data_IF_416260753414
#
_entry.id   IF_416260753414
#
_cell.length_a   1.000
_cell.length_b   1.000
_cell.length_c   1.000
_cell.angle_alpha   90.00
_cell.angle_beta   90.00
_cell.angle_gamma   90.00
#
_symmetry.space_group_name_H-M   'P 1'
#
loop_
_entity.id
_entity.type
_entity.pdbx_description
1 polymer ?
#
# COMPACT_ATOMS: atom_id res chain seq x y z
N UNK A 1 -4.99 -17.90 -10.56
CA UNK A 1 -4.92 -16.58 -11.18
C UNK A 1 -4.85 -15.61 -10.31
N UNK A 2 -3.91 -14.61 -10.08
CA UNK A 2 -3.60 -13.69 -8.76
C UNK A 2 -4.96 -12.39 -8.88
N UNK A 3 -5.36 -12.00 -7.96
CA UNK A 3 -6.33 -10.59 -7.98
C UNK A 3 -5.47 -9.20 -8.50
N UNK A 4 -5.76 -8.74 -9.01
CA UNK A 4 -4.92 -7.22 -9.62
C UNK A 4 -6.10 -6.04 -9.20
N UNK A 5 -5.35 -5.11 -8.76
CA UNK A 5 -5.86 -3.42 -8.65
C UNK A 5 -5.36 -2.45 -9.11
N UNK A 6 -5.71 -1.85 -9.40
CA UNK A 6 -4.96 -0.58 -9.77
C UNK A 6 -6.16 0.79 -9.62
N UNK A 7 -5.14 1.39 -8.90
CA UNK A 7 -6.00 2.79 -8.07
C UNK A 7 -5.06 3.73 -7.94
N UNK A 8 -5.45 4.91 -7.88
CA UNK A 8 -4.60 6.09 -7.18
C UNK A 8 -4.76 6.45 -5.14
N UNK A 9 -3.77 6.54 -4.65
CA UNK A 9 -3.93 6.96 -3.06
C UNK A 9 -2.87 8.02 -2.88
N UNK A 10 -3.08 8.46 -1.34
CA UNK A 10 -2.14 9.21 -1.17
C UNK A 10 -1.21 8.84 -0.27
N UNK A 11 0.22 9.33 -0.82
CA UNK A 11 1.44 9.12 0.19
C UNK A 11 1.57 9.33 1.43
N UNK A 12 1.29 8.56 2.21
CA UNK A 12 1.60 9.22 3.78
C UNK A 12 2.74 8.83 4.79
N UNK A 13 3.21 9.59 4.98
CA UNK A 13 4.97 9.71 5.60
C UNK A 13 4.60 9.56 7.42
N UNK A 14 5.39 8.63 7.90
CA UNK A 14 5.19 8.64 8.97
C UNK A 14 6.20 9.36 10.54
N UNK A 15 6.29 10.37 10.71
CA UNK A 15 7.42 11.36 11.09
C UNK A 15 8.20 10.76 12.08
N UNK A 16 8.00 9.48 12.95
CA UNK A 16 8.58 8.95 13.80
C UNK A 16 10.34 8.12 13.51
N UNK A 17 10.05 7.45 12.21
CA UNK A 17 10.60 6.56 12.13
C UNK A 17 11.10 6.39 10.32
N UNK A 18 10.75 7.37 10.07
CA UNK A 18 11.06 7.91 8.35
C UNK A 18 10.48 6.49 7.35
N UNK A 19 9.47 5.95 7.79
CA UNK A 19 8.52 4.83 7.16
C UNK A 19 7.57 5.85 6.24
N UNK A 20 6.72 4.84 5.33
CA UNK A 20 5.65 5.51 4.67
C UNK A 20 4.93 4.90 4.02
N UNK A 21 3.62 4.40 3.88
CA UNK A 21 2.71 3.96 3.35
C UNK A 21 1.80 4.49 2.46
N UNK A 22 0.52 3.94 1.28
CA UNK A 22 -0.42 3.84 1.00
C UNK A 22 -1.44 2.92 1.29
N UNK A 23 -2.62 3.20 1.38
CA UNK A 23 -3.42 2.52 2.45
C UNK A 23 -4.33 1.87 0.77
N UNK A 24 -4.59 0.27 0.99
CA UNK A 24 -5.35 -0.36 0.00
C UNK A 24 -6.85 -0.28 0.62
N UNK A 25 -7.66 0.09 -0.39
CA UNK A 25 -9.18 0.53 0.10
C UNK A 25 -9.92 -0.31 -0.24
N UNK A 26 -9.30 -1.54 0.24
CA UNK A 26 -10.31 -3.20 0.04
C UNK A 26 -10.11 -3.85 1.14
N UNK A 27 -10.96 -4.79 1.68
CA UNK A 27 -11.07 -5.67 2.49
C UNK A 27 -9.93 -6.63 2.17
N UNK A 28 -9.09 -7.00 2.52
CA UNK A 28 -7.98 -8.31 2.47
C UNK A 28 -8.95 -9.21 2.87
N UNK A 29 -9.26 -9.18 4.29
CA UNK A 29 -10.05 -10.58 4.71
C UNK A 29 -11.34 -11.12 3.86
N UNK A 30 -11.86 -9.54 3.41
CA UNK A 30 -13.20 -10.27 2.34
C UNK A 30 -12.71 -11.45 1.45
N UNK A 31 -11.58 -9.82 0.29
CA UNK A 31 -11.56 -10.72 -1.17
C UNK A 31 -10.54 -11.72 -0.67
N UNK A 32 -9.44 -12.02 -0.14
CA UNK A 32 -8.45 -12.75 -0.15
C UNK A 32 -8.54 -13.97 1.14
N UNK A 33 -9.07 -14.06 2.25
CA UNK A 33 -9.78 -14.55 3.35
C UNK A 33 -8.48 -14.28 3.97
N UNK A 34 -7.53 -13.69 3.71
CA UNK A 34 -6.37 -13.36 4.96
C UNK A 34 -6.45 -12.25 5.70
N UNK A 35 -5.48 -12.31 6.68
CA UNK A 35 -5.05 -10.61 7.48
C UNK A 35 -3.66 -10.49 6.90
N UNK A 36 -2.89 -11.19 5.85
CA UNK A 36 -2.12 -10.27 5.08
C UNK A 36 -1.42 -11.25 3.73
N UNK A 37 -1.41 -10.72 3.07
CA UNK A 37 -1.10 -10.62 1.28
C UNK A 37 0.23 -10.29 0.90
N UNK A 38 1.02 -11.13 0.48
CA UNK A 38 2.05 -10.96 -0.64
C UNK A 38 2.02 -10.52 -2.03
N UNK A 39 2.07 -9.39 -2.15
CA UNK A 39 1.91 -8.94 -3.39
C UNK A 39 3.29 -8.58 -4.19
N UNK A 40 3.06 -8.10 -5.69
CA UNK A 40 3.89 -7.05 -6.35
C UNK A 40 3.15 -6.06 -6.66
N UNK A 41 3.58 -4.45 -6.19
CA UNK A 41 3.23 -3.27 -6.43
C UNK A 41 4.14 -2.70 -7.78
N UNK A 42 3.36 -1.89 -8.04
CA UNK A 42 3.77 -0.69 -8.71
C UNK A 42 3.63 0.38 -8.39
N UNK A 43 4.18 1.52 -8.51
CA UNK A 43 4.18 2.96 -7.57
C UNK A 43 4.64 3.86 -8.91
N UNK A 44 3.33 4.08 -9.65
CA UNK A 44 4.37 5.20 -10.61
C UNK A 44 4.63 4.45 -11.39
N UNK A 45 4.63 2.89 -11.60
CA UNK A 45 5.09 2.54 -12.58
C UNK A 45 7.07 1.74 -12.06
N UNK A 46 7.07 2.08 -10.81
CA UNK A 46 8.28 1.66 -10.28
C UNK A 46 8.19 0.16 -9.27
N UNK A 47 8.78 -0.78 -9.66
CA UNK A 47 8.20 -2.29 -9.00
C UNK A 47 8.39 -2.17 -7.66
N UNK A 48 7.83 -2.75 -7.01
CA UNK A 48 8.15 -3.09 -5.30
C UNK A 48 7.36 -4.41 -4.86
N UNK A 49 8.14 -5.52 -4.34
CA UNK A 49 7.19 -6.73 -4.14
C UNK A 49 7.11 -6.37 -2.24
N UNK A 50 6.28 -6.31 -1.80
CA UNK A 50 5.77 -6.30 -0.11
C UNK A 50 4.76 -7.32 -0.36
N UNK A 51 3.99 -6.44 1.17
CA UNK A 51 2.95 -6.85 1.68
C UNK A 51 1.66 -5.84 1.90
N UNK A 52 0.45 -6.32 1.75
CA UNK A 52 -0.46 -5.67 2.28
C UNK A 52 -0.57 -6.37 3.87
N UNK A 53 -0.90 -5.28 4.94
CA UNK A 53 -1.14 -5.87 6.19
C UNK A 53 -2.05 -4.88 6.67
N UNK A 54 -2.04 -5.34 7.93
CA UNK A 54 -2.82 -4.25 9.22
C UNK A 54 -1.80 -4.00 10.14
N UNK A 55 -1.94 -2.68 10.08
CA UNK A 55 -0.59 -1.85 11.32
C UNK A 55 -1.75 -1.04 12.36
N UNK A 56 -2.99 -1.49 12.40
CA UNK A 56 -3.73 -1.17 13.30
C UNK A 56 -4.04 0.54 12.95
N UNK A 57 -3.89 0.90 12.10
CA UNK A 57 -4.54 1.99 11.20
C UNK A 57 -6.19 1.96 11.05
N UNK A 58 -6.96 3.27 11.46
CA UNK A 58 -8.41 2.59 11.23
C UNK A 58 -8.94 4.28 10.21
N UNK A 59 -9.95 4.25 10.27
CA UNK A 59 -10.82 5.27 9.38
C UNK A 59 -11.60 5.91 10.34
N UNK A 60 -12.24 7.47 9.83
CA UNK A 60 -13.33 7.88 10.52
C UNK A 60 -14.33 7.31 11.38
N UNK A 61 -14.40 6.12 10.70
CA UNK A 61 -15.68 5.31 10.87
C UNK A 61 -14.86 3.72 12.16
N UNK A 62 -13.83 3.72 11.93
CA UNK A 62 -13.59 2.81 13.12
C UNK A 62 -12.90 1.20 12.35
N UNK A 63 -13.11 1.64 11.12
CA UNK A 63 -13.04 0.72 10.27
C UNK A 63 -11.05 0.24 10.33
N UNK A 64 -10.97 -1.03 10.12
CA UNK A 64 -9.28 -1.25 9.68
C UNK A 64 -8.78 -0.62 8.46
N UNK A 65 -7.85 -0.24 8.16
CA UNK A 65 -7.78 -0.33 6.77
C UNK A 65 -6.05 -0.32 6.89
N UNK A 66 -6.37 -1.05 5.75
CA UNK A 66 -5.18 -2.24 5.66
C UNK A 66 -3.99 -1.50 4.66
N UNK A 67 -2.66 -1.47 4.56
CA UNK A 67 -1.99 -0.61 3.64
C UNK A 67 -0.94 -1.56 3.23
N UNK A 68 -0.17 -0.98 2.49
CA UNK A 68 1.24 -1.52 1.86
C UNK A 68 2.40 -0.44 2.31
N UNK A 69 3.44 -0.97 2.56
CA UNK A 69 4.78 0.14 3.01
C UNK A 69 5.43 0.76 1.44
N UNK A 70 5.94 1.58 1.49
CA UNK A 70 6.38 1.95 0.61
C UNK A 70 7.97 2.71 0.79
N UNK A 71 8.95 1.84 0.18
CA UNK A 71 10.11 1.80 1.00
C UNK A 71 10.83 3.65 0.44
N UNK A 72 12.16 3.65 0.90
CA UNK A 72 12.80 5.23 0.94
C UNK A 72 13.36 4.97 -0.22
N UNK A 73 13.88 4.03 -0.92
CA UNK A 73 14.57 4.10 -2.37
C UNK A 73 13.35 4.08 -3.16
N UNK A 74 12.22 3.59 -3.45
CA UNK A 74 11.55 3.81 -3.82
C UNK A 74 11.03 5.32 -3.56
N UNK A 75 10.64 5.76 -3.08
CA UNK A 75 10.09 6.78 -2.62
C UNK A 75 11.02 8.15 -3.78
N UNK A 76 12.63 7.57 -3.46
CA UNK A 76 13.32 8.49 -3.58
C UNK A 76 13.64 8.43 -5.13
N UNK A 77 13.13 7.41 -5.87
CA UNK A 77 12.82 6.63 -7.29
C UNK A 77 11.57 7.88 -7.67
N UNK A 78 10.62 8.30 -6.93
CA UNK A 78 9.16 8.80 -7.30
C UNK A 78 9.60 9.97 -7.02
N UNK A 79 10.52 10.30 -6.65
CA UNK A 79 10.37 12.11 -5.86
C UNK A 79 9.08 12.85 -5.46
N UNK A 80 8.33 12.09 -4.63
CA UNK A 80 7.63 12.44 -3.95
C UNK A 80 6.99 12.24 -2.59
N UNK A 81 6.42 12.55 -1.54
CA UNK A 81 6.26 12.68 -0.29
C UNK A 81 5.50 12.65 0.21
N UNK A 82 5.08 12.95 1.24
CA UNK A 82 4.10 13.10 2.30
C UNK A 82 2.28 13.85 1.22
N UNK A 83 1.32 12.92 1.37
CA UNK A 83 0.50 14.51 0.90
C UNK A 83 0.29 14.01 -0.83
N UNK A 84 1.81 13.30 -1.41
CA UNK A 84 1.63 13.20 -2.99
C UNK A 84 0.37 12.12 -3.45
N UNK A 85 0.25 11.85 -4.55
CA UNK A 85 -0.56 11.15 -5.29
C UNK A 85 0.17 10.44 -5.78
N UNK A 86 -0.03 8.82 -5.78
CA UNK A 86 0.80 7.88 -6.16
C UNK A 86 -0.22 6.92 -7.42
N UNK A 87 0.29 6.58 -8.59
CA UNK A 87 -0.35 5.57 -8.89
C UNK A 87 0.05 4.55 -8.69
N UNK A 88 -1.54 3.42 -8.51
CA UNK A 88 -0.77 2.29 -7.61
C UNK A 88 -1.52 0.96 -8.68
N UNK A 89 -0.56 0.05 -9.35
CA UNK A 89 -0.94 -1.20 -9.37
C UNK A 89 -0.16 -2.23 -8.61
N UNK A 90 -1.30 -3.20 -8.03
CA UNK A 90 -0.83 -4.31 -6.96
C UNK A 90 -2.08 -5.53 -7.84
N UNK A 91 -1.00 -6.79 -7.49
CA UNK A 91 -1.35 -7.97 -7.94
C UNK A 91 -0.43 -8.97 -6.98
N UNK A 92 -1.40 -9.87 -6.56
CA UNK A 92 -1.39 -10.86 -5.71
C UNK A 92 -0.22 -11.78 -5.50
N UNK A 93 0.82 -12.21 -4.73
CA UNK A 93 2.01 -13.00 -5.19
C UNK A 93 1.49 -14.32 -5.19
N UNK A 94 1.91 -15.20 -5.74
CA UNK A 94 1.43 -16.75 -5.68
C UNK A 94 2.43 -17.10 -5.18
#
# INVERSE_FOLDING_TARGET
MGNKFEYDEILHETPDNGGAYVIFPWDIREIFGKGRIMVHAEFDGIPYDGSIVNMGIKDSQGNVCYIIGVLKSVREKLKKGDGDSIHIVIEERL
#
